data_IF_683923222297
#
_entry.id   IF_683923222297
#
_cell.length_a   1.000
_cell.length_b   1.000
_cell.length_c   1.000
_cell.angle_alpha   90.00
_cell.angle_beta   90.00
_cell.angle_gamma   90.00
#
_symmetry.space_group_name_H-M   'P 1'
#
loop_
_entity.id
_entity.type
_entity.pdbx_description
1 polymer ?
#
# COMPACT_ATOMS: atom_id res chain seq x y z
N UNK A 1 32.77 50.79 29.24
CA UNK A 1 31.53 51.12 30.13
C UNK A 1 30.10 50.48 29.40
N UNK A 2 29.31 49.81 29.78
CA UNK A 2 29.52 48.68 30.52
C UNK A 2 29.34 47.49 29.90
N UNK A 3 29.92 46.41 30.85
CA UNK A 3 29.64 44.91 30.63
C UNK A 3 28.48 44.74 30.81
N UNK A 4 28.04 43.32 30.61
CA UNK A 4 27.44 41.91 31.08
C UNK A 4 25.98 41.78 29.63
N UNK A 5 26.44 40.57 29.13
CA UNK A 5 26.36 39.11 29.71
C UNK A 5 25.18 38.65 30.78
N UNK A 6 24.50 37.36 30.40
CA UNK A 6 23.89 36.48 31.35
C UNK A 6 22.15 36.62 30.30
N UNK A 7 21.91 35.70 29.59
CA UNK A 7 21.61 34.15 30.27
C UNK A 7 21.10 33.41 29.21
N UNK A 8 22.04 32.18 28.99
CA UNK A 8 22.02 31.49 28.21
C UNK A 8 19.98 30.02 28.47
N UNK A 9 19.33 29.83 28.01
CA UNK A 9 18.48 28.93 28.25
C UNK A 9 17.68 28.55 27.07
N UNK A 10 17.22 27.97 26.70
CA UNK A 10 17.71 26.99 26.29
C UNK A 10 17.37 26.48 24.85
N UNK A 11 18.76 25.93 24.15
CA UNK A 11 18.25 25.21 22.70
C UNK A 11 18.76 23.91 23.28
N UNK A 12 17.88 23.24 23.43
CA UNK A 12 17.45 21.69 24.41
C UNK A 12 16.48 21.11 23.76
N UNK A 13 15.86 21.21 22.38
CA UNK A 13 14.89 20.61 21.91
C UNK A 13 15.11 19.59 20.59
N UNK A 14 15.97 20.16 20.00
CA UNK A 14 15.93 20.02 18.37
C UNK A 14 16.78 18.49 18.24
N UNK A 15 17.31 17.66 19.05
CA UNK A 15 17.72 16.13 19.30
C UNK A 15 17.06 15.57 19.30
N UNK A 16 16.46 15.72 19.77
CA UNK A 16 15.20 14.68 20.24
C UNK A 16 14.36 13.92 19.20
N UNK A 17 13.72 14.78 18.29
CA UNK A 17 13.45 14.76 16.95
C UNK A 17 13.75 14.23 15.60
N UNK A 18 15.26 14.08 15.93
CA UNK A 18 16.14 13.98 14.89
C UNK A 18 16.93 12.18 15.25
N UNK A 19 16.78 12.60 16.72
CA UNK A 19 17.14 11.07 17.02
C UNK A 19 16.00 10.11 17.09
N UNK A 20 14.65 10.61 17.37
CA UNK A 20 13.75 9.43 17.05
C UNK A 20 13.35 9.32 15.96
N UNK A 21 13.39 10.34 14.85
CA UNK A 21 13.29 9.50 13.49
C UNK A 21 14.50 8.58 12.90
N UNK A 22 15.46 8.46 13.39
CA UNK A 22 16.73 8.02 13.26
C UNK A 22 16.83 6.72 14.00
N UNK A 23 16.15 6.36 15.11
CA UNK A 23 16.30 4.92 15.90
C UNK A 23 15.03 4.35 15.32
N UNK A 24 13.85 5.14 14.92
CA UNK A 24 12.45 4.77 14.46
C UNK A 24 13.13 3.85 12.65
N UNK A 25 13.90 4.92 11.68
CA UNK A 25 14.23 3.41 10.60
C UNK A 25 15.16 2.46 11.08
N UNK A 26 15.74 2.62 12.17
CA UNK A 26 17.09 1.48 12.13
C UNK A 26 15.48 0.17 12.99
N UNK A 27 14.82 0.47 13.38
CA UNK A 27 13.64 -0.21 14.25
C UNK A 27 13.06 -0.93 12.79
N UNK A 28 12.16 -0.46 12.13
CA UNK A 28 11.90 -0.71 11.21
C UNK A 28 13.10 -1.60 9.79
N UNK A 29 14.25 -0.76 9.41
CA UNK A 29 14.81 -1.43 8.69
C UNK A 29 15.64 -3.30 9.33
N UNK A 30 15.49 -3.21 10.65
CA UNK A 30 16.00 -4.32 11.63
C UNK A 30 14.44 -5.57 11.17
N UNK A 31 13.46 -5.05 11.35
CA UNK A 31 12.04 -5.51 11.04
C UNK A 31 12.30 -6.49 9.80
N UNK A 32 12.70 -5.57 8.85
CA UNK A 32 13.06 -5.44 7.25
C UNK A 32 13.76 -6.60 7.27
N UNK A 33 14.35 -6.51 7.79
CA UNK A 33 15.69 -7.54 7.84
C UNK A 33 15.64 -8.86 7.97
N UNK A 34 15.37 -8.75 9.12
CA UNK A 34 14.33 -10.33 10.26
C UNK A 34 13.76 -10.99 9.31
N UNK A 35 12.78 -10.41 8.47
CA UNK A 35 11.68 -10.36 7.74
C UNK A 35 11.90 -11.25 6.16
N UNK A 36 12.91 -10.48 5.46
CA UNK A 36 13.31 -10.81 3.91
C UNK A 36 14.54 -12.13 4.72
N UNK A 37 15.11 -12.44 5.85
CA UNK A 37 16.51 -13.38 6.60
C UNK A 37 15.30 -14.68 6.52
N UNK A 38 13.92 -15.03 6.27
CA UNK A 38 12.98 -16.11 6.75
C UNK A 38 12.43 -15.88 8.27
N UNK A 39 13.06 -15.24 8.90
CA UNK A 39 12.91 -15.16 10.54
C UNK A 39 11.54 -14.52 10.57
N UNK A 40 10.52 -14.70 10.22
CA UNK A 40 9.20 -13.75 9.93
C UNK A 40 8.68 -13.90 11.87
N UNK A 41 8.93 -15.00 12.06
CA UNK A 41 8.16 -14.75 13.97
C UNK A 41 9.07 -13.94 14.54
N UNK A 42 10.29 -13.67 14.49
CA UNK A 42 11.24 -12.47 14.98
C UNK A 42 10.62 -11.28 14.90
N UNK A 43 10.73 -10.66 13.50
CA UNK A 43 10.03 -10.00 12.76
C UNK A 43 9.14 -9.22 13.62
N UNK A 44 7.76 -10.30 13.58
CA UNK A 44 6.45 -10.13 14.06
C UNK A 44 6.78 -9.69 15.78
N UNK A 45 7.52 -10.85 16.78
CA UNK A 45 7.39 -10.67 17.91
C UNK A 45 8.20 -9.09 18.42
N UNK A 46 9.26 -8.64 17.46
CA UNK A 46 10.03 -7.24 17.87
C UNK A 46 8.54 -6.02 17.62
N UNK A 47 7.98 -6.22 16.11
CA UNK A 47 7.10 -5.25 15.89
C UNK A 47 6.20 -5.37 17.19
N UNK A 48 5.56 -6.67 16.98
CA UNK A 48 4.68 -6.45 18.63
C UNK A 48 4.95 -5.74 20.25
N UNK A 49 6.25 -6.21 20.21
CA UNK A 49 6.89 -4.90 21.12
C UNK A 49 6.44 -3.42 20.80
N UNK A 50 7.23 -3.34 19.64
CA UNK A 50 6.82 -1.56 19.66
C UNK A 50 5.63 -1.40 19.60
N UNK A 51 4.42 -2.11 19.38
CA UNK A 51 3.14 -2.10 18.92
C UNK A 51 2.21 -1.92 20.83
N UNK A 52 3.36 -3.12 21.42
CA UNK A 52 2.40 -3.02 23.00
C UNK A 52 2.83 -1.79 24.16
N UNK A 53 4.07 -0.85 23.68
CA UNK A 53 4.80 0.14 24.04
C UNK A 53 3.56 1.24 23.27
N UNK A 54 3.30 1.47 22.44
CA UNK A 54 2.44 2.88 21.47
C UNK A 54 1.18 2.08 20.75
N UNK A 55 -0.07 1.34 21.02
CA UNK A 55 -0.59 0.15 19.70
C UNK A 55 -1.24 1.23 18.90
N UNK A 56 -1.22 2.54 19.26
CA UNK A 56 -2.34 3.57 18.40
C UNK A 56 -0.96 3.60 16.94
N UNK A 57 0.12 3.67 17.58
CA UNK A 57 1.32 4.30 16.64
C UNK A 57 0.75 3.69 14.78
N UNK A 58 0.30 4.53 13.57
CA UNK A 58 0.12 4.13 12.58
C UNK A 58 1.18 3.98 11.88
N UNK A 59 2.59 4.10 11.86
CA UNK A 59 3.44 3.70 11.11
C UNK A 59 3.53 2.12 11.27
N UNK A 60 4.09 1.67 12.78
CA UNK A 60 3.90 0.68 13.19
C UNK A 60 2.41 -0.46 12.99
N UNK A 61 1.35 -0.19 13.08
CA UNK A 61 0.31 -0.46 12.42
C UNK A 61 0.17 -1.12 10.92
N UNK A 62 1.01 0.28 10.27
CA UNK A 62 1.35 -0.22 8.59
C UNK A 62 2.05 -1.27 8.52
N UNK A 63 3.44 -0.87 8.95
CA UNK A 63 4.05 -2.22 8.97
C UNK A 63 3.73 -3.44 9.26
N UNK A 64 2.99 -3.71 9.83
CA UNK A 64 2.23 -5.09 10.54
C UNK A 64 1.08 -5.46 9.38
N UNK A 65 0.63 -4.58 9.26
CA UNK A 65 -0.15 -4.76 7.57
C UNK A 65 0.32 -5.24 6.63
N UNK A 66 1.83 -4.51 6.56
CA UNK A 66 2.40 -4.84 4.74
C UNK A 66 3.04 -6.27 5.18
N UNK A 67 3.50 -6.39 6.32
CA UNK A 67 4.49 -7.73 6.85
C UNK A 67 3.31 -9.09 6.72
N UNK A 68 1.78 -8.45 7.12
CA UNK A 68 0.85 -9.82 7.11
C UNK A 68 0.36 -10.15 5.34
N UNK A 69 0.40 -9.03 4.82
CA UNK A 69 0.49 -8.92 3.15
C UNK A 69 1.45 -9.93 2.24
N UNK A 70 2.39 -9.31 2.78
CA UNK A 70 3.80 -10.70 2.22
C UNK A 70 3.85 -11.99 2.49
N UNK A 71 3.26 -12.36 3.69
CA UNK A 71 3.20 -13.27 4.03
C UNK A 71 1.99 -14.05 3.82
N UNK A 72 1.13 -13.61 3.10
CA UNK A 72 0.14 -14.29 2.30
C UNK A 72 -1.47 -14.50 3.14
N UNK A 73 -1.29 -13.19 4.56
CA UNK A 73 -2.21 -13.80 5.33
C UNK A 73 -3.08 -12.16 4.78
N UNK A 74 -3.74 -12.79 3.69
CA UNK A 74 -4.33 -11.15 3.07
C UNK A 74 -5.51 -10.37 3.97
N UNK A 75 -6.75 -11.43 4.47
CA UNK A 75 -7.58 -11.14 5.56
C UNK A 75 -7.22 -10.42 6.31
N UNK A 76 -5.88 -11.23 7.13
CA UNK A 76 -5.53 -10.02 8.33
C UNK A 76 -4.98 -8.89 8.14
N UNK A 77 -4.46 -8.70 7.05
CA UNK A 77 -3.54 -7.35 6.44
C UNK A 77 -4.98 -6.66 5.97
N UNK A 78 -6.10 -6.83 5.68
CA UNK A 78 -6.99 -6.07 5.38
C UNK A 78 -8.01 -5.76 6.38
N UNK A 79 -8.01 -6.25 7.75
CA UNK A 79 -8.39 -6.06 8.69
C UNK A 79 -7.47 -4.84 9.85
N UNK A 80 -6.32 -4.77 9.25
CA UNK A 80 -5.66 -3.84 9.63
C UNK A 80 -5.35 -2.45 9.26
N UNK A 81 -5.44 -2.66 7.95
CA UNK A 81 -5.82 -1.39 6.45
C UNK A 81 -7.02 -0.62 7.10
N UNK A 82 -7.72 -2.02 7.17
CA UNK A 82 -9.38 -1.20 7.42
C UNK A 82 -8.93 -0.15 8.30
N UNK A 83 -8.76 -0.79 9.98
CA UNK A 83 -8.53 -0.08 10.98
C UNK A 83 -8.32 1.01 10.84
N UNK A 84 -6.76 1.14 10.20
CA UNK A 84 -5.94 2.40 9.83
C UNK A 84 -6.74 3.35 9.23
N UNK A 85 -7.33 3.29 8.10
CA UNK A 85 -7.85 3.81 7.31
C UNK A 85 -9.27 4.60 7.88
N UNK A 86 -9.85 4.03 8.99
CA UNK A 86 -10.80 4.90 10.04
C UNK A 86 -10.20 5.67 10.90
N UNK A 87 -9.00 5.27 11.70
CA UNK A 87 -8.40 6.26 12.62
C UNK A 87 -7.53 7.07 12.42
N UNK A 88 -7.04 6.97 11.14
CA UNK A 88 -5.90 7.93 10.31
C UNK A 88 -6.75 7.99 8.54
N UNK A 89 -7.70 8.85 8.50
CA UNK A 89 -8.69 8.68 6.85
C UNK A 89 -7.29 9.68 5.80
N UNK A 90 -6.43 10.66 6.59
CA UNK A 90 -5.57 11.26 6.00
C UNK A 90 -4.07 10.58 5.59
N UNK A 91 -3.91 9.13 5.87
CA UNK A 91 -3.02 8.67 5.12
C UNK A 91 -3.82 7.77 3.75
N UNK A 92 -2.80 8.04 2.64
CA UNK A 92 -3.47 7.09 1.58
C UNK A 92 -2.91 5.78 1.32
N UNK A 93 -1.76 5.26 2.29
CA UNK A 93 -1.09 4.03 1.86
C UNK A 93 -2.15 2.79 2.18
N UNK A 94 -2.78 3.01 3.55
CA UNK A 94 -3.57 1.60 4.34
C UNK A 94 -5.10 1.94 3.01
N UNK A 95 -5.36 2.70 2.35
CA UNK A 95 -6.17 2.30 1.39
C UNK A 95 -5.41 1.96 0.26
N UNK A 96 -4.66 2.13 -0.37
CA UNK A 96 -3.91 1.27 -1.54
C UNK A 96 -3.44 0.32 -1.27
N UNK A 97 -3.37 -0.50 -0.25
CA UNK A 97 -2.92 -1.65 0.34
C UNK A 97 -4.56 -2.90 0.08
N UNK A 98 -5.54 -1.76 0.91
CA UNK A 98 -6.71 -2.09 0.97
C UNK A 98 -6.72 -2.58 -0.75
N UNK A 99 -7.04 -2.03 -1.66
CA UNK A 99 -7.44 -1.90 -2.67
C UNK A 99 -6.14 -3.07 -3.91
N UNK A 100 -5.07 -3.34 -3.67
CA UNK A 100 -4.42 -4.11 -3.81
C UNK A 100 -5.34 -5.54 -3.59
N UNK A 101 -5.62 -5.87 -2.39
CA UNK A 101 -6.18 -7.26 -1.57
C UNK A 101 -7.36 -7.08 -2.20
N UNK A 102 -8.48 -6.23 -2.58
CA UNK A 102 -9.83 -6.39 -3.05
C UNK A 102 -9.28 -6.37 -4.82
N UNK A 103 -8.24 -6.22 -5.44
CA UNK A 103 -8.24 -6.86 -6.73
C UNK A 103 -7.67 -8.15 -6.90
N UNK A 104 -6.90 -8.31 -5.76
CA UNK A 104 -6.30 -9.83 -5.77
C UNK A 104 -7.45 -10.40 -5.64
N UNK A 105 -8.53 -10.48 -5.12
CA UNK A 105 -9.89 -11.34 -5.53
C UNK A 105 -10.72 -10.86 -6.26
N UNK A 106 -10.57 -10.08 -7.58
CA UNK A 106 -11.37 -9.97 -8.17
C UNK A 106 -12.82 -8.89 -8.02
N UNK A 107 -12.21 -8.21 -6.55
CA UNK A 107 -13.06 -7.24 -6.07
C UNK A 107 -13.49 -5.73 -6.63
N UNK A 108 -13.20 -5.79 -7.93
CA UNK A 108 -12.45 -4.47 -8.52
C UNK A 108 -13.33 -3.17 -8.23
N UNK A 109 -14.84 -3.43 -7.89
CA UNK A 109 -15.55 -2.00 -7.64
C UNK A 109 -14.90 -1.10 -6.02
N UNK A 110 -14.69 -2.53 -5.20
CA UNK A 110 -13.96 -2.25 -3.78
C UNK A 110 -13.01 -1.25 -4.14
N UNK A 111 -12.30 -2.35 -4.78
CA UNK A 111 -10.42 -1.68 -5.77
C UNK A 111 -10.63 -0.27 -5.38
N UNK A 112 -11.51 -0.03 -6.89
CA UNK A 112 -11.46 1.95 -7.23
C UNK A 112 -11.92 2.40 -6.27
N UNK A 113 -13.27 2.03 -5.41
CA UNK A 113 -13.53 3.10 -4.25
C UNK A 113 -12.56 3.17 -3.35
N UNK A 114 -11.34 2.59 -3.05
CA UNK A 114 -10.52 2.10 -1.98
C UNK A 114 -9.49 3.49 -2.43
N UNK A 115 -8.56 3.23 -4.22
CA UNK A 115 -7.77 3.87 -4.59
C UNK A 115 -8.43 5.16 -4.79
N UNK A 116 -9.29 5.70 -4.81
CA UNK A 116 -10.20 6.69 -4.78
C UNK A 116 -9.99 7.36 -3.43
N UNK A 117 -10.52 6.80 -2.39
CA UNK A 117 -10.14 7.54 -1.05
C UNK A 117 -8.89 7.76 -0.98
N UNK A 118 -7.77 6.78 -1.46
CA UNK A 118 -6.46 6.91 -1.67
C UNK A 118 -5.88 8.60 -1.77
N UNK A 119 -6.68 8.71 -3.24
CA UNK A 119 -6.35 9.94 -4.51
C UNK A 119 -6.85 11.63 -3.11
N UNK A 120 -8.11 10.99 -2.49
CA UNK A 120 -8.73 12.15 -1.82
C UNK A 120 -7.94 12.54 -0.87
N UNK A 121 -7.35 11.84 0.20
CA UNK A 121 -6.53 11.60 0.92
C UNK A 121 -5.36 12.67 0.44
N UNK A 122 -4.71 11.80 -0.56
CA UNK A 122 -3.36 12.64 -1.37
C UNK A 122 -3.38 13.00 -3.00
N UNK A 123 -3.79 13.95 -3.37
CA UNK A 123 -4.22 13.66 -4.82
C UNK A 123 -3.07 13.52 -5.76
N UNK A 124 -1.83 14.02 -5.33
CA UNK A 124 -0.41 13.78 -5.94
C UNK A 124 0.25 12.08 -5.90
N UNK A 125 -0.58 11.21 -5.47
CA UNK A 125 -0.26 9.69 -5.32
C UNK A 125 -0.17 8.86 -6.14
N UNK A 126 1.13 9.24 -6.79
CA UNK A 126 0.90 8.29 -8.08
C UNK A 126 1.07 7.07 -8.33
N UNK A 127 1.55 6.48 -7.18
CA UNK A 127 0.72 4.80 -7.17
C UNK A 127 -0.60 4.38 -7.19
N UNK A 128 -1.25 5.44 -6.56
CA UNK A 128 -2.82 4.94 -5.98
C UNK A 128 -3.32 5.47 -8.12
N UNK A 129 -2.76 6.76 -8.53
CA UNK A 129 -2.93 6.48 -10.05
C UNK A 129 -3.11 5.26 -10.67
N UNK A 130 -1.96 4.96 -10.64
CA UNK A 130 -1.29 3.70 -11.76
C UNK A 130 -2.35 2.76 -11.34
N UNK A 131 -2.51 2.15 -10.16
CA UNK A 131 -3.29 1.24 -9.87
C UNK A 131 -4.72 1.19 -10.01
N UNK A 132 -4.97 2.74 -10.20
CA UNK A 132 -6.30 3.29 -10.42
C UNK A 132 -6.70 2.94 -11.76
N UNK A 133 -5.80 2.77 -12.66
CA UNK A 133 -5.36 2.24 -14.17
C UNK A 133 -6.12 1.35 -14.13
N UNK A 134 -4.88 0.80 -13.68
CA UNK A 134 -4.93 -1.17 -13.80
C UNK A 134 -6.78 -1.78 -13.21
N UNK A 135 -7.19 -1.16 -12.22
CA UNK A 135 -8.41 -1.03 -11.65
C UNK A 135 -9.62 -1.26 -12.97
N UNK A 136 -9.35 -0.03 -13.65
CA UNK A 136 -10.54 0.45 -14.86
C UNK A 136 -9.86 -0.10 -15.79
N UNK A 137 -8.90 -1.15 -16.16
CA UNK A 137 -8.40 -2.04 -17.11
C UNK A 137 -9.49 -3.23 -17.02
N UNK A 138 -9.01 -3.74 -15.51
CA UNK A 138 -10.30 -4.73 -15.25
C UNK A 138 -11.66 -4.97 -15.48
N UNK A 139 -11.65 -3.64 -14.87
CA UNK A 139 -13.55 -3.25 -15.10
C UNK A 139 -13.91 -3.10 -16.94
N UNK A 140 -13.29 -2.57 -17.53
CA UNK A 140 -13.16 -2.42 -18.98
C UNK A 140 -13.41 -3.54 -19.09
N UNK A 141 -12.69 -4.95 -19.11
CA UNK A 141 -12.60 -6.14 -19.54
C UNK A 141 -13.88 -7.07 -19.00
N UNK A 142 -14.50 -7.03 -17.77
CA UNK A 142 -15.63 -7.50 -17.14
C UNK A 142 -16.84 -7.04 -17.50
N UNK A 143 -17.01 -5.63 -18.08
CA UNK A 143 -17.74 -5.25 -19.08
C UNK A 143 -18.32 -5.51 -20.96
N UNK A 144 -17.04 -5.56 -20.73
CA UNK A 144 -16.90 -6.43 -22.42
C UNK A 144 -17.01 -7.95 -22.44
N UNK A 145 -17.08 -8.78 -21.63
CA UNK A 145 -17.13 -9.68 -21.58
C UNK A 145 -18.54 -9.81 -21.14
N UNK A 146 -19.01 -9.44 -20.26
CA UNK A 146 -20.52 -9.03 -19.91
C UNK A 146 -21.15 -9.04 -21.26
N UNK A 147 -20.80 -7.61 -22.16
CA UNK A 147 -21.76 -7.62 -23.23
C UNK A 147 -21.50 -8.48 -24.26
N UNK A 148 -20.36 -9.25 -24.80
CA UNK A 148 -20.07 -10.31 -25.55
C UNK A 148 -21.08 -11.34 -25.33
N UNK A 149 -21.12 -11.51 -23.90
CA UNK A 149 -22.12 -12.77 -23.28
C UNK A 149 -23.55 -12.68 -24.03
N UNK A 150 -24.14 -11.01 -23.95
CA UNK A 150 -25.61 -10.64 -24.69
C UNK A 150 -25.76 -10.41 -25.73
N UNK A 151 -24.57 -10.14 -26.16
CA UNK A 151 -24.47 -10.17 -28.11
C UNK A 151 -23.28 -10.64 -28.69
N UNK A 152 -23.56 -11.96 -28.82
CA UNK A 152 -22.18 -12.81 -29.21
C UNK A 152 -21.67 -12.50 -30.61
N UNK A 153 -22.82 -11.88 -31.47
CA UNK A 153 -22.90 -11.71 -32.77
C UNK A 153 -22.26 -10.18 -32.99
N UNK A 154 -21.83 -9.36 -31.69
CA UNK A 154 -21.21 -8.02 -31.89
C UNK A 154 -19.59 -8.43 -32.25
N UNK A 155 -19.12 -8.19 -33.26
CA UNK A 155 -18.02 -8.43 -33.69
C UNK A 155 -17.05 -7.25 -33.08
N UNK A 156 -17.20 -6.38 -32.67
CA UNK A 156 -16.38 -5.00 -32.14
C UNK A 156 -15.95 -5.50 -30.85
N UNK A 157 -16.42 -6.24 -30.30
CA UNK A 157 -16.07 -6.07 -28.51
C UNK A 157 -14.59 -6.64 -28.34
N UNK A 158 -14.58 -8.22 -29.46
CA UNK A 158 -13.80 -9.25 -29.59
C UNK A 158 -11.98 -8.99 -29.57
N UNK A 159 -11.62 -7.49 -30.67
CA UNK A 159 -10.59 -6.91 -30.80
C UNK A 159 -10.51 -6.42 -29.42
N UNK A 160 -11.51 -5.59 -28.38
CA UNK A 160 -11.06 -4.78 -27.79
C UNK A 160 -10.91 -5.35 -26.43
N UNK A 161 -11.54 -6.63 -26.27
CA UNK A 161 -10.86 -7.51 -25.54
C UNK A 161 -9.58 -8.16 -25.35
N UNK A 162 -9.07 -8.55 -26.83
CA UNK A 162 -7.68 -8.80 -26.84
C UNK A 162 -6.67 -7.57 -26.52
N UNK A 163 -6.91 -6.21 -26.75
CA UNK A 163 -5.86 -5.07 -26.02
C UNK A 163 -6.37 -4.82 -25.32
N UNK A 164 -7.24 -5.31 -24.26
CA UNK A 164 -6.79 -5.70 -22.46
C UNK A 164 -6.25 -6.45 -22.40
N UNK A 165 -6.44 -7.23 -22.67
CA UNK A 165 -5.69 -8.64 -21.86
C UNK A 165 -4.19 -8.70 -21.96
N UNK A 166 -3.79 -7.60 -23.24
CA UNK A 166 -2.36 -7.42 -23.79
C UNK A 166 -1.49 -6.56 -22.25
N UNK A 167 -2.62 -5.38 -21.76
CA UNK A 167 -2.24 -4.57 -21.01
C UNK A 167 -2.14 -5.29 -19.66
N UNK A 168 -3.08 -6.29 -19.50
CA UNK A 168 -3.55 -6.46 -18.13
C UNK A 168 -2.17 -8.63 -18.05
N UNK A 169 -1.73 -8.68 -18.85
CA UNK A 169 -0.70 -9.82 -18.97
C UNK A 169 0.54 -8.91 -18.10
N UNK A 170 1.57 -9.88 -17.55
CA UNK A 170 2.66 -8.77 -17.31
C UNK A 170 3.68 -9.26 -18.49
N UNK A 171 4.36 -8.20 -18.55
CA UNK A 171 5.15 -8.40 -19.95
C UNK A 171 5.91 -9.10 -20.37
N UNK A 172 6.21 -10.23 -19.24
CA UNK A 172 7.50 -11.43 -19.89
C UNK A 172 6.77 -12.66 -20.75
N UNK A 173 5.15 -12.83 -20.91
CA UNK A 173 4.44 -13.71 -21.88
C UNK A 173 5.06 -13.30 -23.34
N UNK A 174 5.02 -12.78 -23.74
CA UNK A 174 6.14 -12.02 -24.93
C UNK A 174 7.23 -12.37 -25.54
N UNK A 175 8.16 -12.43 -24.06
CA UNK A 175 9.29 -12.92 -24.47
C UNK A 175 10.42 -14.22 -24.53
N UNK A 176 8.96 -15.05 -25.17
CA UNK A 176 9.59 -16.33 -24.96
C UNK A 176 8.83 -17.60 -26.60
N UNK A 177 9.12 -16.56 -27.65
CA UNK A 177 9.13 -16.64 -28.72
C UNK A 177 9.59 -15.81 -29.54
N UNK A 178 10.83 -15.83 -30.10
CA UNK A 178 11.43 -17.24 -31.24
C UNK A 178 12.68 -16.92 -31.50
N UNK A 179 13.45 -17.69 -32.17
CA UNK A 179 13.07 -18.81 -33.28
C UNK A 179 13.70 -20.37 -32.54
#
# INVERSE_FOLDING_TARGET
MFLAIIRAFGIVALCAFAVAGVARADEAGEIDRLFMAGQASEAFARLDKLLADNPRDPQWRFLKGVLLAQSKRASEAAAVFTQLSVDYPEMPEPYNNLAVIHAERGEFDKAQAALESALRANPSYAVAQQNLGDVHVQLARLSYERALELNPADGTIAPKLRLLRGLVEPAAASRTQKP
#
